data_IF_848084990577
#
_entry.id   IF_848084990577
#
_cell.length_a   1.000
_cell.length_b   1.000
_cell.length_c   1.000
_cell.angle_alpha   90.00
_cell.angle_beta   90.00
_cell.angle_gamma   90.00
#
_symmetry.space_group_name_H-M   'P 1'
#
loop_
_entity.id
_entity.type
_entity.pdbx_description
1 polymer ?
#
# COMPACT_ATOMS: atom_id res chain seq x y z
N UNK A 1 10.81 5.08 -2.65
CA UNK A 1 9.68 6.05 -2.87
C UNK A 1 8.66 4.93 -1.70
N UNK A 2 7.70 5.74 -1.26
CA UNK A 2 6.72 4.65 0.51
C UNK A 2 5.28 5.39 -0.13
N UNK A 3 4.53 4.37 -0.46
CA UNK A 3 3.29 3.96 -0.94
C UNK A 3 2.51 3.31 0.31
N UNK A 4 1.62 5.05 1.05
CA UNK A 4 0.67 4.48 2.18
C UNK A 4 -0.72 4.27 1.60
N UNK A 5 -1.96 4.64 2.52
CA UNK A 5 -2.63 4.29 1.97
C UNK A 5 -3.32 6.09 1.49
N UNK A 6 -2.54 6.91 0.65
CA UNK A 6 -3.00 7.67 0.56
C UNK A 6 -2.94 8.02 -1.02
N UNK A 7 -3.54 8.78 -1.87
CA UNK A 7 -3.14 9.14 -3.09
C UNK A 7 -1.55 9.37 -3.12
N UNK A 8 -1.53 8.71 -4.84
CA UNK A 8 0.04 9.15 -5.09
C UNK A 8 -0.01 10.59 -6.11
N UNK A 9 0.66 11.14 -6.44
CA UNK A 9 1.13 12.73 -6.97
C UNK A 9 1.50 11.79 -8.66
N UNK A 10 1.61 12.75 -9.65
CA UNK A 10 2.11 12.73 -10.76
C UNK A 10 3.64 12.47 -10.84
N UNK A 11 4.20 13.25 -10.16
CA UNK A 11 5.69 12.99 -10.13
C UNK A 11 6.11 11.86 -9.37
N UNK A 12 5.46 10.95 -8.17
CA UNK A 12 5.66 10.21 -7.72
C UNK A 12 5.52 8.96 -9.03
N UNK A 13 4.82 8.98 -9.84
CA UNK A 13 4.88 7.79 -11.13
C UNK A 13 5.94 8.07 -11.96
N UNK A 14 5.71 9.20 -12.77
CA UNK A 14 7.51 9.56 -13.16
C UNK A 14 8.65 9.12 -12.50
N UNK A 15 8.59 9.48 -11.19
CA UNK A 15 10.02 8.68 -10.76
C UNK A 15 10.24 7.44 -10.95
N UNK A 16 8.70 6.34 -10.35
CA UNK A 16 9.55 5.07 -10.53
C UNK A 16 9.24 4.51 -12.01
N UNK A 17 8.18 5.22 -12.88
CA UNK A 17 8.32 4.42 -14.39
C UNK A 17 9.30 5.01 -15.45
N UNK A 18 9.67 6.21 -14.68
CA UNK A 18 11.02 6.39 -16.02
C UNK A 18 12.15 6.98 -15.27
N UNK A 19 12.04 7.15 -14.18
CA UNK A 19 13.85 7.53 -13.36
C UNK A 19 14.18 6.18 -12.26
N UNK A 20 13.14 5.01 -12.26
CA UNK A 20 13.70 3.55 -11.72
C UNK A 20 13.44 4.26 -10.02
N UNK A 21 13.12 4.81 -9.10
CA UNK A 21 13.17 4.77 -8.39
C UNK A 21 12.40 3.20 -7.41
N UNK A 22 12.77 2.99 -6.40
CA UNK A 22 12.62 1.65 -5.66
C UNK A 22 11.35 2.14 -5.06
N UNK A 23 10.51 1.13 -4.97
CA UNK A 23 9.45 1.29 -4.11
C UNK A 23 9.85 0.54 -2.95
N UNK A 24 8.68 1.43 -1.09
CA UNK A 24 8.74 0.07 -0.08
C UNK A 24 7.09 0.33 -0.08
N UNK A 25 6.71 -0.42 0.29
CA UNK A 25 4.94 -0.24 1.03
C UNK A 25 5.09 0.34 2.23
N UNK A 26 4.43 1.23 3.14
CA UNK A 26 4.09 2.41 4.07
C UNK A 26 3.75 1.20 5.28
N UNK A 27 4.29 1.57 6.74
CA UNK A 27 3.71 0.59 8.13
C UNK A 27 2.30 1.03 7.99
N UNK A 28 1.92 1.79 7.80
CA UNK A 28 0.30 2.58 7.46
C UNK A 28 -0.77 1.58 6.41
N UNK A 29 -0.22 0.86 5.30
CA UNK A 29 -0.33 0.55 4.40
C UNK A 29 -0.46 -1.12 4.73
N UNK A 30 0.65 -1.67 5.65
CA UNK A 30 0.68 -2.48 6.21
C UNK A 30 -0.18 -2.57 7.06
N UNK A 31 -0.48 -2.08 8.16
CA UNK A 31 -1.27 -2.11 8.62
C UNK A 31 -3.15 -2.42 8.72
N UNK A 32 -3.18 -1.35 7.45
CA UNK A 32 -4.58 -1.29 7.00
C UNK A 32 -5.24 -3.24 6.35
N UNK A 33 -3.44 -3.38 5.70
CA UNK A 33 -4.03 -4.40 4.72
C UNK A 33 -4.25 -6.05 5.79
N UNK A 34 -3.25 -5.71 6.95
CA UNK A 34 -3.40 -6.85 8.53
C UNK A 34 -4.77 -6.93 8.78
N UNK A 35 -5.42 -5.61 8.85
CA UNK A 35 -6.76 -5.17 9.42
C UNK A 35 -8.29 -5.83 8.44
N UNK A 36 -7.83 -5.44 7.09
CA UNK A 36 -8.58 -5.79 6.26
C UNK A 36 -8.33 -7.65 6.06
N UNK A 37 -7.45 -8.05 6.37
CA UNK A 37 -7.53 -9.54 6.56
C UNK A 37 -8.23 -9.99 7.48
N UNK A 38 -8.05 -9.78 8.87
CA UNK A 38 -8.56 -10.28 9.83
C UNK A 38 -10.13 -10.27 10.08
N UNK A 39 -10.82 -9.24 9.07
CA UNK A 39 -12.55 -9.15 8.61
C UNK A 39 -12.55 -10.04 8.01
N UNK A 40 -11.67 -10.62 6.78
CA UNK A 40 -12.00 -12.09 5.96
C UNK A 40 -11.94 -13.16 6.83
N UNK A 41 -10.94 -13.33 7.81
CA UNK A 41 -11.07 -14.20 8.50
C UNK A 41 -12.48 -14.44 9.41
N UNK A 42 -12.59 -13.56 10.37
CA UNK A 42 -13.73 -13.36 10.88
C UNK A 42 -15.22 -14.00 10.44
N UNK A 43 -15.16 -13.36 8.69
CA UNK A 43 -16.56 -13.67 8.48
C UNK A 43 -16.46 -15.11 7.81
N UNK A 44 -15.06 -15.47 7.72
CA UNK A 44 -15.10 -17.23 6.93
C UNK A 44 -15.36 -18.26 7.99
N UNK A 45 -14.60 -18.09 9.37
CA UNK A 45 -15.50 -18.76 10.66
C UNK A 45 -16.59 -18.51 10.93
N UNK A 46 -17.44 -17.77 10.33
CA UNK A 46 -18.99 -17.94 10.48
C UNK A 46 -19.60 -19.24 9.77
#
# INVERSE_FOLDING_TARGET
MTVGVGPLSGEDLLAVARDGAGVRVGDDAVAAMAQARGGVEELADQ
#
